data_IF_297926792125
#
_entry.id   IF_297926792125
#
_cell.length_a   1.000
_cell.length_b   1.000
_cell.length_c   1.000
_cell.angle_alpha   90.00
_cell.angle_beta   90.00
_cell.angle_gamma   90.00
#
_symmetry.space_group_name_H-M   'P 1'
#
loop_
_entity.id
_entity.type
_entity.pdbx_description
1 polymer ?
#
# COMPACT_ATOMS: atom_id res chain seq x y z
N UNK A 1 -26.47 27.23 36.87
CA UNK A 1 -25.54 27.95 35.37
C UNK A 1 -24.16 27.15 35.63
N UNK A 2 -23.65 25.85 35.38
CA UNK A 2 -22.11 25.63 35.49
C UNK A 2 -21.77 25.43 34.17
N UNK A 3 -20.46 26.31 34.09
CA UNK A 3 -19.99 26.56 32.49
C UNK A 3 -19.65 25.05 32.42
N UNK A 4 -19.88 24.98 30.90
CA UNK A 4 -19.57 23.96 29.69
C UNK A 4 -18.28 24.50 29.26
N UNK A 5 -17.14 24.11 30.17
CA UNK A 5 -15.96 24.32 29.82
C UNK A 5 -15.62 23.35 28.01
N UNK A 6 -16.51 23.74 26.97
CA UNK A 6 -15.29 23.71 25.58
C UNK A 6 -14.11 22.75 25.74
N UNK A 7 -13.50 21.71 25.98
CA UNK A 7 -12.19 21.11 25.40
C UNK A 7 -11.65 22.13 24.07
N UNK A 8 -11.12 22.78 23.76
CA UNK A 8 -10.31 22.91 22.54
C UNK A 8 -9.19 22.00 22.33
N UNK A 9 -9.74 21.63 21.02
CA UNK A 9 -8.18 20.22 20.41
C UNK A 9 -6.91 20.67 20.95
N UNK A 10 -6.50 20.06 21.33
CA UNK A 10 -4.98 20.71 21.84
C UNK A 10 -3.99 20.40 20.60
N UNK A 11 -3.46 21.11 20.65
CA UNK A 11 -2.42 21.22 19.39
C UNK A 11 -1.44 20.86 19.69
N UNK A 12 -0.74 19.63 18.69
CA UNK A 12 0.42 18.94 19.00
C UNK A 12 1.97 19.59 19.48
N UNK A 13 2.34 18.97 19.80
CA UNK A 13 4.26 19.53 20.41
C UNK A 13 5.42 19.39 19.37
N UNK A 14 6.30 20.20 19.26
CA UNK A 14 7.41 20.11 18.61
C UNK A 14 7.97 18.93 18.17
N UNK A 15 7.76 17.80 18.33
CA UNK A 15 8.42 16.98 18.15
C UNK A 15 7.88 16.54 16.77
N UNK A 16 8.51 15.80 15.82
CA UNK A 16 9.09 15.40 14.34
C UNK A 16 7.60 15.07 13.97
N UNK A 17 6.66 15.26 12.54
CA UNK A 17 5.66 14.91 12.44
C UNK A 17 5.71 13.46 12.29
N UNK A 18 5.11 12.26 12.58
CA UNK A 18 5.23 10.81 12.56
C UNK A 18 3.83 10.17 12.96
N UNK A 19 3.44 9.18 12.39
CA UNK A 19 2.42 8.14 13.19
C UNK A 19 3.04 7.82 14.59
N UNK A 20 2.38 7.43 15.44
CA UNK A 20 2.87 6.79 16.31
C UNK A 20 2.11 5.10 16.59
N UNK A 21 2.63 4.32 17.15
CA UNK A 21 1.91 2.89 17.95
C UNK A 21 1.51 3.37 18.76
N UNK A 22 -0.10 2.77 18.83
CA UNK A 22 -0.67 3.06 20.56
C UNK A 22 -1.21 1.62 20.80
N UNK A 23 -0.44 0.69 21.19
CA UNK A 23 -1.04 -0.99 21.40
C UNK A 23 -2.21 -0.84 22.35
N UNK A 24 -3.42 -0.75 21.62
CA UNK A 24 -4.57 -0.80 23.07
C UNK A 24 -4.59 -2.69 23.47
N UNK A 25 -4.53 -2.86 24.73
CA UNK A 25 -4.95 -4.35 25.21
C UNK A 25 -6.34 -4.84 24.73
N UNK A 26 -5.92 -6.37 24.29
CA UNK A 26 -7.59 -6.74 23.56
C UNK A 26 -7.98 -7.90 24.69
N UNK A 27 -8.89 -7.41 25.32
CA UNK A 27 -9.85 -8.27 26.31
C UNK A 27 -10.29 -9.87 25.64
N UNK A 28 -10.23 -9.67 24.47
CA UNK A 28 -11.10 -10.28 23.19
C UNK A 28 -10.75 -10.70 22.21
N UNK A 29 -10.36 -11.97 21.48
CA UNK A 29 -10.30 -11.81 19.80
C UNK A 29 -11.34 -13.16 19.41
N UNK A 30 -11.96 -12.54 18.11
CA UNK A 30 -12.85 -13.81 17.51
C UNK A 30 -12.40 -13.79 16.35
N UNK A 31 -12.43 -14.67 15.04
CA UNK A 31 -12.68 -14.74 13.80
C UNK A 31 -14.25 -14.79 13.71
N UNK A 32 -14.65 -13.45 13.17
CA UNK A 32 -16.38 -13.76 12.35
C UNK A 32 -16.43 -14.54 11.80
N UNK A 33 -15.78 -14.45 10.41
CA UNK A 33 -16.01 -15.32 9.56
C UNK A 33 -14.47 -15.23 8.80
N UNK A 34 -14.05 -16.89 8.56
CA UNK A 34 -13.16 -16.67 7.73
C UNK A 34 -13.86 -16.82 6.43
N UNK A 35 -12.61 -15.81 5.52
CA UNK A 35 -12.67 -15.46 3.81
C UNK A 35 -12.09 -16.34 3.21
N UNK A 36 -11.81 -16.20 2.02
CA UNK A 36 -10.92 -17.14 0.98
C UNK A 36 -9.66 -16.31 0.85
N UNK A 37 -9.29 -15.35 1.72
CA UNK A 37 -8.12 -14.36 1.37
C UNK A 37 -7.80 -14.05 3.24
N UNK A 38 -9.24 -13.05 3.43
CA UNK A 38 -8.85 -12.58 4.66
C UNK A 38 -9.92 -12.09 5.16
N UNK A 39 -9.71 -12.82 6.35
CA UNK A 39 -10.74 -12.93 8.02
C UNK A 39 -11.48 -11.56 8.40
N UNK A 40 -12.70 -11.78 8.36
CA UNK A 40 -13.21 -10.77 9.41
C UNK A 40 -13.56 -10.57 10.90
N UNK A 41 -12.74 -10.10 11.69
CA UNK A 41 -12.31 -10.73 13.03
C UNK A 41 -13.23 -9.35 13.69
N UNK A 42 -13.20 -9.69 15.22
CA UNK A 42 -13.81 -8.69 16.31
C UNK A 42 -12.88 -8.71 17.29
N UNK A 43 -12.25 -7.67 17.41
CA UNK A 43 -11.51 -7.48 19.10
C UNK A 43 -12.70 -6.90 20.11
N UNK A 44 -12.32 -6.94 21.43
CA UNK A 44 -13.03 -6.31 21.86
C UNK A 44 -11.49 -5.49 23.00
N UNK A 45 -11.74 -4.41 22.93
CA UNK A 45 -10.34 -3.50 23.02
C UNK A 45 -10.65 -2.64 24.43
N UNK A 46 -9.38 -2.80 25.47
CA UNK A 46 -9.41 -1.81 26.50
C UNK A 46 -8.74 -0.42 26.28
N UNK A 47 -9.88 0.53 25.69
CA UNK A 47 -9.27 1.53 25.55
C UNK A 47 -8.88 2.80 26.43
N UNK A 48 -9.93 2.36 27.32
CA UNK A 48 -9.43 3.83 28.19
C UNK A 48 -9.93 2.96 29.75
N UNK A 49 -9.24 3.97 31.03
CA UNK A 49 -10.43 3.48 31.97
C UNK A 49 -11.94 3.82 31.97
N UNK A 50 -12.98 2.55 32.23
CA UNK A 50 -14.23 2.46 32.40
C UNK A 50 -14.47 2.43 30.67
N UNK A 51 -13.81 2.67 29.56
CA UNK A 51 -14.26 2.17 28.01
C UNK A 51 -13.61 1.28 27.88
N UNK A 52 -14.91 0.41 26.90
CA UNK A 52 -14.40 -0.85 26.19
C UNK A 52 -15.41 -0.64 25.03
N UNK A 53 -15.00 -1.28 24.01
CA UNK A 53 -15.70 -1.77 22.59
C UNK A 53 -15.42 -2.94 22.05
N UNK A 54 -16.29 -3.21 21.36
CA UNK A 54 -15.94 -4.15 20.14
C UNK A 54 -15.45 -3.19 18.22
N UNK A 55 -14.62 -3.94 18.22
CA UNK A 55 -14.10 -3.01 16.76
C UNK A 55 -14.24 -4.85 15.56
N UNK A 56 -15.31 -4.08 14.48
CA UNK A 56 -14.82 -5.20 13.24
C UNK A 56 -13.84 -4.69 12.27
N UNK A 57 -12.89 -5.44 12.24
CA UNK A 57 -11.97 -5.22 10.92
C UNK A 57 -11.56 -6.67 10.17
N UNK A 58 -11.47 -6.55 8.90
CA UNK A 58 -10.55 -7.11 7.67
C UNK A 58 -9.21 -7.21 8.12
N UNK A 59 -8.72 -8.63 8.84
CA UNK A 59 -7.46 -9.04 8.99
C UNK A 59 -6.68 -9.67 7.76
N UNK A 60 -6.30 -8.43 7.20
CA UNK A 60 -5.78 -8.48 5.89
C UNK A 60 -4.14 -9.40 5.78
N UNK A 61 -3.25 -9.93 4.66
CA UNK A 61 -2.08 -10.58 4.60
C UNK A 61 -1.22 -9.12 4.23
N UNK A 62 -1.52 -8.07 4.46
CA UNK A 62 -0.72 -6.89 3.95
C UNK A 62 -0.55 -7.16 2.14
N UNK A 63 0.12 -5.88 1.85
CA UNK A 63 0.37 -6.49 0.00
C UNK A 63 1.97 -5.52 -0.09
N UNK A 64 2.27 -5.75 -1.32
CA UNK A 64 3.53 -5.04 -1.77
C UNK A 64 2.94 -4.22 -3.33
N UNK A 65 3.56 -3.37 -3.98
CA UNK A 65 3.42 -3.02 -5.21
C UNK A 65 4.58 -2.57 -5.70
N UNK A 66 4.73 -2.15 -7.02
CA UNK A 66 6.20 -1.99 -7.38
C UNK A 66 5.83 -0.78 -9.02
N UNK A 67 6.07 0.51 -8.42
CA UNK A 67 6.42 1.56 -9.28
C UNK A 67 7.65 1.29 -10.55
N UNK A 68 7.35 0.37 -11.72
CA UNK A 68 8.70 0.71 -12.47
C UNK A 68 8.50 1.95 -13.32
N UNK A 69 10.04 2.45 -13.00
CA UNK A 69 10.36 3.21 -14.43
C UNK A 69 11.47 3.84 -15.06
N UNK A 70 11.02 3.86 -16.60
CA UNK A 70 12.39 3.33 -17.39
C UNK A 70 13.01 4.99 -17.68
N UNK A 71 14.20 4.65 -18.36
CA UNK A 71 15.28 5.85 -18.73
C UNK A 71 14.10 7.09 -19.71
N UNK A 72 13.33 6.81 -19.97
CA UNK A 72 12.46 8.27 -20.67
C UNK A 72 11.18 8.91 -19.91
N UNK A 73 11.42 8.55 -18.78
CA UNK A 73 10.34 9.08 -17.56
C UNK A 73 8.63 8.30 -17.61
N UNK A 74 8.91 6.86 -18.09
CA UNK A 74 7.56 6.53 -18.20
C UNK A 74 7.30 5.50 -17.46
N UNK A 75 6.00 5.02 -16.57
CA UNK A 75 5.59 4.59 -15.80
C UNK A 75 5.29 3.71 -16.21
N UNK A 76 5.63 1.71 -15.43
CA UNK A 76 4.72 1.19 -16.71
C UNK A 76 3.43 0.65 -15.05
N UNK A 77 2.67 0.59 -15.96
CA UNK A 77 1.09 0.43 -15.55
C UNK A 77 0.45 -1.07 -16.02
N UNK A 78 -0.24 -1.55 -15.48
CA UNK A 78 -1.24 -2.85 -15.97
C UNK A 78 -3.01 -2.15 -15.61
N UNK A 79 -3.68 -2.93 -16.69
CA UNK A 79 -4.94 -2.77 -16.52
C UNK A 79 -5.77 -4.43 -16.25
N UNK A 80 -5.90 -4.14 -14.69
CA UNK A 80 -6.66 -5.35 -14.06
C UNK A 80 -8.37 -4.92 -13.90
N UNK A 81 -9.24 -6.05 -14.30
CA UNK A 81 -10.42 -5.97 -13.58
C UNK A 81 -10.60 -6.56 -11.96
N UNK A 82 -11.30 -5.36 -11.49
CA UNK A 82 -11.46 -5.69 -10.29
C UNK A 82 -12.97 -5.67 -9.62
N UNK A 83 -13.19 -6.73 -9.32
CA UNK A 83 -14.53 -7.40 -9.21
C UNK A 83 -15.48 -6.38 -8.24
N UNK A 84 -15.38 -6.10 -6.73
CA UNK A 84 -15.67 -5.62 -5.94
C UNK A 84 -16.27 -3.87 -6.51
N UNK A 85 -15.58 -3.35 -7.45
CA UNK A 85 -15.64 -2.01 -7.90
C UNK A 85 -16.56 -2.19 -9.23
N UNK A 86 -16.28 -3.56 -10.04
CA UNK A 86 -17.12 -3.62 -11.39
C UNK A 86 -16.39 -2.35 -12.21
N UNK A 87 -14.81 -2.47 -12.05
CA UNK A 87 -14.01 -2.17 -13.41
C UNK A 87 -12.80 -2.46 -13.68
N UNK A 88 -12.52 -1.87 -14.79
CA UNK A 88 -10.99 -2.29 -15.27
C UNK A 88 -10.40 -0.60 -15.08
N UNK A 89 -9.20 -0.78 -13.83
CA UNK A 89 -8.50 0.03 -13.68
C UNK A 89 -7.02 -0.10 -13.67
N UNK A 90 -6.72 1.20 -14.25
CA UNK A 90 -5.06 1.15 -14.26
C UNK A 90 -3.98 1.25 -13.06
N UNK A 91 -3.54 0.02 -12.65
CA UNK A 91 -2.83 -0.03 -11.54
C UNK A 91 -1.61 -0.10 -11.83
N UNK A 92 -0.72 -0.08 -10.86
CA UNK A 92 0.84 -1.03 -11.06
C UNK A 92 0.98 -2.44 -10.53
N UNK A 93 2.03 -3.25 -10.92
CA UNK A 93 1.91 -4.48 -9.97
C UNK A 93 1.81 -4.25 -8.61
N UNK A 94 1.27 -5.59 -8.16
CA UNK A 94 1.33 -5.68 -7.28
C UNK A 94 0.73 -6.86 -6.59
N UNK A 95 1.03 -7.54 -5.21
CA UNK A 95 0.69 -8.69 -4.81
C UNK A 95 0.55 -9.40 -3.05
N UNK A 96 -0.19 -10.00 -2.91
CA UNK A 96 0.37 -10.08 -1.20
C UNK A 96 1.31 -10.66 -0.67
N UNK A 97 1.67 -10.28 0.80
CA UNK A 97 2.38 -10.95 1.42
C UNK A 97 2.13 -12.39 2.39
N UNK A 98 1.64 -13.45 1.91
CA UNK A 98 1.46 -14.10 2.12
C UNK A 98 2.23 -15.51 2.14
N UNK A 99 3.52 -15.52 1.53
CA UNK A 99 4.55 -16.42 1.65
C UNK A 99 5.96 -16.43 2.83
N UNK A 100 5.24 -17.17 4.02
CA UNK A 100 5.61 -17.09 4.88
C UNK A 100 7.20 -16.86 5.25
N UNK A 101 7.95 -15.57 5.52
CA UNK A 101 9.38 -15.11 6.13
C UNK A 101 9.69 -14.46 4.26
N UNK A 102 8.87 -14.46 3.20
CA UNK A 102 9.64 -13.51 2.51
C UNK A 102 9.39 -12.18 2.35
N UNK A 103 11.36 -12.01 2.46
CA UNK A 103 10.81 -10.42 2.05
C UNK A 103 10.34 -10.13 1.62
N UNK A 104 9.74 -8.36 1.99
CA UNK A 104 8.63 -7.66 1.05
C UNK A 104 9.20 -7.10 -0.68
N UNK A 105 10.73 -6.81 -0.28
CA UNK A 105 11.23 -6.41 -1.85
C UNK A 105 11.73 -7.76 -3.02
N UNK A 106 11.24 -9.03 -2.42
CA UNK A 106 11.51 -10.26 -3.08
C UNK A 106 10.04 -10.52 -3.54
N UNK A 107 9.25 -10.23 -2.60
CA UNK A 107 7.35 -10.38 -3.48
C UNK A 107 7.64 -9.43 -4.21
N UNK A 108 7.76 -8.30 -4.17
CA UNK A 108 7.56 -7.43 -4.90
C UNK A 108 8.38 -7.57 -6.18
N UNK A 109 9.18 -7.97 -6.25
CA UNK A 109 10.21 -8.22 -7.58
C UNK A 109 9.68 -8.82 -8.50
N UNK A 110 9.12 -10.12 -7.46
CA UNK A 110 8.48 -11.72 -8.33
C UNK A 110 7.18 -11.16 -8.93
N UNK A 111 6.22 -10.12 -8.07
CA UNK A 111 5.35 -9.92 -8.71
C UNK A 111 5.72 -8.75 -10.49
N UNK A 112 6.41 -7.84 -9.99
CA UNK A 112 6.74 -7.11 -11.20
C UNK A 112 6.78 -8.12 -12.52
N UNK A 113 7.73 -9.40 -12.12
CA UNK A 113 7.97 -10.35 -13.17
C UNK A 113 6.86 -11.05 -13.48
N UNK A 114 5.71 -11.68 -12.49
CA UNK A 114 4.46 -12.25 -13.21
C UNK A 114 3.71 -11.33 -13.69
N UNK A 115 3.22 -10.11 -13.29
CA UNK A 115 2.10 -9.18 -13.66
C UNK A 115 3.05 -8.74 -15.30
N UNK A 116 4.00 -8.25 -15.17
CA UNK A 116 4.47 -7.14 -15.90
C UNK A 116 5.52 -7.73 -16.88
N UNK A 117 6.33 -8.73 -16.43
CA UNK A 117 7.16 -9.61 -17.51
C UNK A 117 8.61 -8.72 -17.32
N UNK A 118 9.04 -8.20 -16.11
CA UNK A 118 9.69 -7.11 -16.17
C UNK A 118 11.00 -7.72 -14.92
N UNK A 119 12.08 -7.02 -14.88
CA UNK A 119 12.97 -7.42 -13.49
C UNK A 119 14.10 -6.11 -13.08
N UNK A 120 13.88 -5.33 -12.42
CA UNK A 120 14.27 -4.18 -12.26
C UNK A 120 16.31 -4.47 -11.62
N UNK A 121 16.71 -3.50 -12.19
CA UNK A 121 18.48 -3.28 -11.33
C UNK A 121 18.44 -2.84 -10.59
N UNK A 122 17.77 -2.12 -9.77
CA UNK A 122 17.66 -1.47 -8.53
C UNK A 122 16.05 -1.22 -8.08
N UNK A 123 16.02 -1.24 -6.95
CA UNK A 123 14.44 -1.23 -6.10
C UNK A 123 15.39 -0.25 -4.75
N UNK A 124 14.38 0.68 -4.78
CA UNK A 124 13.90 1.84 -3.45
C UNK A 124 12.44 1.58 -3.19
N UNK A 125 12.31 1.78 -1.26
CA UNK A 125 11.40 1.95 -0.88
C UNK A 125 10.33 3.44 -1.62
N UNK A 126 9.57 3.56 -1.94
CA UNK A 126 8.36 5.29 -2.77
C UNK A 126 8.17 5.28 -1.30
N UNK A 127 6.85 4.50 -0.67
CA UNK A 127 5.68 4.92 -0.06
C UNK A 127 5.52 3.80 0.69
N UNK A 128 4.64 3.85 1.97
CA UNK A 128 4.13 2.73 2.69
C UNK A 128 2.73 3.82 3.35
N UNK A 129 1.46 2.79 3.11
CA UNK A 129 0.58 3.41 3.33
C UNK A 129 -0.48 2.04 4.21
N UNK A 130 -1.35 2.67 4.77
CA UNK A 130 -3.00 2.04 5.20
C UNK A 130 -3.80 2.34 4.29
N UNK A 131 -4.19 1.71 3.22
CA UNK A 131 -5.71 1.94 2.38
C UNK A 131 -6.68 2.54 2.70
N UNK A 132 -7.34 1.91 4.87
CA UNK A 132 -8.26 1.92 5.20
C UNK A 132 -8.24 1.53 6.78
N UNK A 133 -7.40 2.77 7.52
CA UNK A 133 -6.83 2.13 9.08
C UNK A 133 -8.09 1.99 9.40
N UNK A 134 -9.68 2.61 9.14
CA UNK A 134 -10.83 2.43 9.74
C UNK A 134 -11.19 1.17 9.71
N UNK A 135 -10.84 0.47 8.91
CA UNK A 135 -11.68 -1.14 8.63
C UNK A 135 -11.02 -1.99 8.38
N UNK A 136 -9.17 -1.53 8.42
CA UNK A 136 -8.31 -3.26 7.91
C UNK A 136 -7.44 -2.80 8.26
N UNK A 137 -6.32 -3.86 8.90
CA UNK A 137 -5.06 -4.02 9.23
C UNK A 137 -4.42 -3.98 8.13
N UNK A 138 -4.63 -4.12 6.71
CA UNK A 138 -3.87 -3.32 5.89
C UNK A 138 -2.83 -2.99 5.51
N UNK A 139 -1.48 -3.52 5.44
CA UNK A 139 -0.62 -2.49 4.89
C UNK A 139 0.34 -2.41 3.90
N UNK A 140 0.74 -1.50 2.52
CA UNK A 140 0.79 -1.89 1.35
C UNK A 140 2.35 -1.31 1.28
N UNK A 141 3.52 -2.00 0.95
CA UNK A 141 4.66 -0.99 0.53
C UNK A 141 4.84 -0.94 -0.85
N UNK A 142 5.14 0.40 -1.26
CA UNK A 142 5.47 0.55 -2.90
C UNK A 142 6.89 0.74 -3.21
N UNK A 143 7.04 0.18 -4.03
CA UNK A 143 8.66 0.46 -4.16
C UNK A 143 8.85 0.99 -5.52
N UNK A 144 10.21 1.53 -5.95
CA UNK A 144 10.35 2.04 -7.05
C UNK A 144 11.34 1.04 -7.65
N UNK A 145 10.97 0.81 -9.01
CA UNK A 145 11.75 0.11 -9.48
C UNK A 145 12.57 1.01 -10.70
N UNK A 146 14.09 0.64 -10.81
CA UNK A 146 14.74 1.74 -11.72
C UNK A 146 15.46 0.43 -12.84
N UNK A 147 15.65 0.95 -13.90
CA UNK A 147 16.95 -0.07 -14.86
C UNK A 147 16.04 -1.26 -14.92
N UNK A 148 15.21 -1.27 -15.74
CA UNK A 148 13.98 -2.48 -15.48
C UNK A 148 14.20 -2.85 -17.05
N UNK A 149 14.70 -4.20 -17.29
CA UNK A 149 15.02 -5.01 -18.50
C UNK A 149 13.79 -6.09 -18.21
N UNK A 150 13.44 -6.91 -19.31
CA UNK A 150 12.90 -8.47 -19.36
C UNK A 150 13.31 -8.77 -18.72
N UNK A 151 12.08 -10.24 -18.39
CA UNK A 151 12.14 -11.25 -17.29
C UNK A 151 12.64 -12.09 -18.12
N UNK A 152 13.72 -12.62 -17.52
CA UNK A 152 14.27 -13.81 -18.06
C UNK A 152 12.99 -15.35 -17.74
N UNK A 153 12.08 -14.87 -16.82
CA UNK A 153 11.22 -16.25 -16.85
C UNK A 153 9.93 -15.59 -17.69
N UNK A 154 9.55 -16.27 -18.68
CA UNK A 154 7.68 -16.51 -19.07
C UNK A 154 6.72 -17.02 -17.83
N UNK A 155 6.12 -16.05 -17.22
CA UNK A 155 4.63 -16.92 -16.21
C UNK A 155 3.57 -16.47 -17.31
N UNK A 156 2.66 -18.09 -17.07
CA UNK A 156 1.76 -17.75 -17.53
C UNK A 156 0.77 -17.15 -16.34
N UNK A 157 -0.26 -16.10 -16.97
CA UNK A 157 -1.36 -15.45 -16.44
C UNK A 157 -2.51 -16.20 -16.11
N UNK A 158 -2.81 -16.68 -14.89
CA UNK A 158 -4.21 -17.36 -14.61
C UNK A 158 -5.23 -16.78 -14.27
N UNK A 159 -6.35 -17.00 -13.48
CA UNK A 159 -7.46 -16.48 -13.18
C UNK A 159 -7.62 -14.98 -13.45
N UNK A 160 -7.66 -14.25 -12.43
CA UNK A 160 -8.03 -12.36 -12.35
C UNK A 160 -7.00 -11.43 -13.44
N UNK A 161 -5.73 -12.58 -13.49
CA UNK A 161 -4.60 -11.77 -14.35
C UNK A 161 -4.69 -12.35 -15.48
N UNK A 162 -5.54 -13.64 -16.40
CA UNK A 162 -5.19 -13.73 -17.53
C UNK A 162 -5.54 -13.26 -18.46
N UNK A 163 -5.98 -11.52 -18.24
CA UNK A 163 -6.39 -10.49 -19.23
C UNK A 163 -5.74 -9.24 -18.89
N UNK A 164 -4.78 -9.21 -17.91
CA UNK A 164 -3.69 -8.30 -17.99
C UNK A 164 -3.47 -7.53 -19.12
N UNK A 165 -3.06 -6.27 -19.66
CA UNK A 165 -2.71 -5.96 -20.11
C UNK A 165 -1.69 -4.72 -19.65
N UNK A 166 -0.31 -4.31 -20.36
CA UNK A 166 0.51 -3.67 -19.92
C UNK A 166 1.16 -2.46 -20.75
N UNK A 167 1.61 -0.91 -19.93
CA UNK A 167 1.31 0.07 -20.87
C UNK A 167 2.69 0.96 -20.24
N UNK A 168 3.45 1.17 -21.03
CA UNK A 168 4.31 2.36 -20.74
C UNK A 168 3.50 3.88 -20.91
N UNK A 169 3.63 4.54 -19.99
CA UNK A 169 3.07 5.71 -19.63
C UNK A 169 4.04 6.99 -19.47
N UNK A 170 3.99 7.72 -20.13
CA UNK A 170 4.86 8.80 -19.42
C UNK A 170 4.20 9.42 -18.04
N UNK A 171 5.27 9.65 -17.06
CA UNK A 171 4.89 9.98 -15.98
C UNK A 171 3.93 11.46 -15.61
N UNK A 172 4.12 11.97 -16.67
CA UNK A 172 2.86 13.63 -16.36
C UNK A 172 1.32 13.05 -17.37
N UNK A 173 1.75 12.19 -18.11
CA UNK A 173 0.64 11.75 -18.44
C UNK A 173 -0.55 10.99 -17.53
N UNK A 174 0.35 10.10 -16.73
CA UNK A 174 0.03 9.36 -15.69
C UNK A 174 -1.01 10.15 -14.07
N UNK A 175 0.09 11.22 -14.17
CA UNK A 175 -0.28 12.63 -12.90
C UNK A 175 -1.54 13.00 -13.62
N UNK A 176 -1.12 13.81 -14.82
CA UNK A 176 -2.80 14.25 -15.00
C UNK A 176 -4.05 13.16 -15.55
N UNK A 177 -3.88 12.01 -15.30
CA UNK A 177 -4.98 10.80 -15.00
C UNK A 177 -5.70 10.70 -13.72
N UNK A 178 -4.84 10.56 -13.04
CA UNK A 178 -4.79 10.68 -11.44
C UNK A 178 -5.71 12.04 -11.29
N UNK A 179 -5.08 13.10 -11.75
CA UNK A 179 -5.94 14.33 -10.87
C UNK A 179 -6.95 14.92 -11.96
N UNK A 180 -7.31 14.17 -12.61
CA UNK A 180 -8.44 14.49 -13.98
C UNK A 180 -9.77 12.70 -13.40
N UNK A 181 -9.28 12.41 -12.32
CA UNK A 181 -9.94 11.17 -12.17
C UNK A 181 -10.24 9.86 -13.26
N UNK A 182 -9.55 9.84 -13.94
CA UNK A 182 -9.17 8.72 -15.10
C UNK A 182 -8.64 7.34 -14.22
N UNK A 183 -7.44 7.89 -13.02
CA UNK A 183 -7.22 6.34 -12.59
C UNK A 183 -7.26 7.00 -10.97
N UNK A 184 -7.83 5.93 -10.52
CA UNK A 184 -8.94 5.98 -9.24
C UNK A 184 -7.97 4.86 -8.19
N UNK A 185 -7.61 4.15 -8.57
CA UNK A 185 -6.54 2.96 -7.57
C UNK A 185 -5.80 3.54 -6.73
N UNK A 186 -6.08 3.53 -5.28
CA UNK A 186 -5.46 4.25 -4.02
C UNK A 186 -3.60 4.14 -4.61
N UNK A 187 -3.34 2.80 -3.79
CA UNK A 187 -2.05 2.17 -4.38
C UNK A 187 -1.59 3.20 -5.66
N UNK A 188 -1.76 3.06 -6.57
CA UNK A 188 -1.16 3.67 -7.54
C UNK A 188 -1.16 5.44 -7.91
N UNK A 189 -2.24 6.04 -7.39
CA UNK A 189 -2.42 7.27 -6.84
C UNK A 189 -1.51 7.62 -5.99
N UNK A 190 -0.90 7.10 -5.35
CA UNK A 190 -0.04 7.30 -4.20
C UNK A 190 1.23 7.13 -4.83
N UNK A 191 1.52 6.18 -5.42
CA UNK A 191 2.63 5.64 -6.04
C UNK A 191 3.01 7.29 -6.73
N UNK A 192 2.49 7.40 -8.40
CA UNK A 192 2.63 8.18 -9.55
C UNK A 192 2.68 9.74 -8.39
N UNK A 193 1.86 10.20 -7.61
CA UNK A 193 1.76 11.48 -6.71
C UNK A 193 3.43 11.60 -6.06
N UNK A 194 3.31 10.63 -5.13
CA UNK A 194 5.54 10.73 -4.28
C UNK A 194 6.24 10.53 -5.11
N UNK A 195 6.20 10.05 -6.50
CA UNK A 195 7.00 10.03 -7.34
C UNK A 195 7.38 11.37 -7.96
N UNK A 196 6.04 12.10 -8.64
CA UNK A 196 6.51 13.10 -9.15
C UNK A 196 6.56 14.26 -7.94
N UNK A 197 6.75 14.09 -6.73
CA UNK A 197 7.14 15.35 -6.11
C UNK A 197 8.25 14.98 -6.09
N UNK A 198 9.30 13.74 -5.61
CA UNK A 198 10.46 13.67 -5.43
C UNK A 198 11.11 14.25 -6.73
N UNK A 199 10.22 14.21 -7.92
CA UNK A 199 11.30 14.45 -9.23
C UNK A 199 11.30 15.94 -9.31
N UNK A 200 9.74 16.82 -8.64
CA UNK A 200 9.74 18.06 -8.41
C UNK A 200 10.42 19.41 -7.76
N UNK A 201 11.48 18.74 -6.98
CA UNK A 201 12.41 19.47 -6.42
C UNK A 201 12.00 20.18 -5.20
N UNK A 202 11.09 19.94 -5.11
CA UNK A 202 10.00 21.30 -3.63
C UNK A 202 9.87 20.23 -2.45
N UNK A 203 10.42 18.84 -2.44
CA UNK A 203 10.13 18.40 -0.73
C UNK A 203 11.64 18.86 -0.26
N UNK A 204 12.09 19.02 0.99
CA UNK A 204 13.23 18.99 1.52
C UNK A 204 14.39 17.62 1.11
N UNK A 205 15.49 17.68 0.69
CA UNK A 205 16.10 16.69 0.85
C UNK A 205 16.13 15.24 1.54
N UNK A 206 15.13 14.69 1.37
CA UNK A 206 14.31 13.11 1.56
C UNK A 206 14.84 12.22 0.42
N UNK A 207 15.77 11.55 0.90
CA UNK A 207 16.30 10.41 0.13
C UNK A 207 15.34 9.61 -0.05
N UNK A 208 15.18 8.70 -0.82
CA UNK A 208 14.58 7.51 -1.08
C UNK A 208 15.49 6.49 0.14
N UNK A 209 14.18 5.15 0.70
CA UNK A 209 14.80 4.40 1.78
C UNK A 209 15.56 3.12 1.17
N UNK A 210 16.16 2.34 1.69
CA UNK A 210 16.76 1.57 0.78
C UNK A 210 15.20 0.24 0.82
N UNK A 211 15.62 -0.88 0.22
CA UNK A 211 14.67 -1.64 0.01
C UNK A 211 13.91 -2.60 1.02
N UNK A 212 15.60 -2.54 1.93
CA UNK A 212 15.07 -3.55 3.29
C UNK A 212 14.79 -2.88 4.52
N UNK A 213 14.44 -1.71 3.91
CA UNK A 213 14.06 -0.40 5.40
C UNK A 213 13.06 -0.82 6.26
N UNK A 214 13.01 -0.79 7.34
CA UNK A 214 11.84 -1.20 8.44
C UNK A 214 10.72 -0.96 7.71
N UNK A 215 9.61 -2.18 7.73
CA UNK A 215 8.40 -2.12 7.05
C UNK A 215 7.41 -2.50 8.20
N UNK A 216 5.91 -1.34 8.20
CA UNK A 216 4.95 -1.41 9.25
C UNK A 216 4.79 -2.10 9.82
N UNK A 217 4.84 -2.11 11.56
CA UNK A 217 4.46 -3.24 11.80
C UNK A 217 2.92 -3.71 11.98
N UNK A 218 2.30 -4.39 11.58
CA UNK A 218 1.29 -5.22 12.15
C UNK A 218 0.63 -6.13 13.12
N UNK A 219 0.35 -5.47 13.97
CA UNK A 219 -0.32 -5.42 15.74
C UNK A 219 -0.82 -7.23 15.71
N UNK A 220 -0.15 -7.97 16.48
CA UNK A 220 -0.74 -9.56 16.54
C UNK A 220 -0.50 -10.48 15.32
N UNK A 221 0.80 -10.20 14.43
CA UNK A 221 1.03 -10.62 13.24
C UNK A 221 2.57 -10.94 14.06
N UNK A 222 2.86 -12.05 14.24
CA UNK A 222 4.34 -12.67 14.44
C UNK A 222 5.38 -12.70 12.71
#
# INVERSE_FOLDING_TARGET
MTDGTTQHPQHGGEDPLRDDADLRPVAAHRTVHEGMVWDLVRDTIDFAPGVRFDREYIRHTGAVAVLAVDEADRVLLIRQYRHPVGHRLWEIPAGLLDLAGEPPHVAAARELAEEAGCEPVRMSTLVDLRPSPGGSDEVIRVYLAEGVRESEEEFERVDEEAELISRWVPLGEAVAAVLEGRITNGTTVAALLALKSLRGGGSPAVSLRPADAPFMERPGRA
#
